data_IF_125597671323
#
_entry.id   IF_125597671323
#
_cell.length_a   1.000
_cell.length_b   1.000
_cell.length_c   1.000
_cell.angle_alpha   90.00
_cell.angle_beta   90.00
_cell.angle_gamma   90.00
#
_symmetry.space_group_name_H-M   'P 1'
#
loop_
_entity.id
_entity.type
_entity.pdbx_description
1 polymer ?
#
# COMPACT_ATOMS: atom_id res chain seq x y z
N UNK A 1 -32.94 -41.18 -14.45
CA UNK A 1 -32.38 -40.38 -13.03
C UNK A 1 -33.47 -39.33 -13.12
N UNK A 2 -34.97 -39.42 -13.19
CA UNK A 2 -35.38 -37.99 -13.09
C UNK A 2 -36.80 -38.51 -11.76
N UNK A 3 -36.60 -38.51 -10.56
CA UNK A 3 -36.99 -38.95 -10.10
C UNK A 3 -37.25 -37.36 -9.13
N UNK A 4 -38.48 -37.11 -8.19
CA UNK A 4 -39.07 -36.34 -7.98
C UNK A 4 -38.39 -36.37 -6.23
N UNK A 5 -37.81 -35.08 -5.78
CA UNK A 5 -37.48 -35.42 -4.08
C UNK A 5 -38.71 -33.92 -3.31
N UNK A 6 -38.95 -34.34 -2.69
CA UNK A 6 -40.19 -33.55 -1.93
C UNK A 6 -38.92 -32.54 -1.29
N UNK A 7 -39.26 -32.04 -0.88
CA UNK A 7 -38.42 -30.86 0.09
C UNK A 7 -39.14 -29.66 0.94
N UNK A 8 -38.44 -29.15 1.42
CA UNK A 8 -39.43 -27.87 2.77
C UNK A 8 -38.92 -26.54 1.91
N UNK A 9 -39.86 -25.66 1.55
CA UNK A 9 -39.14 -24.50 0.68
C UNK A 9 -38.49 -24.00 1.36
N UNK A 10 -38.24 -23.69 2.96
CA UNK A 10 -37.45 -22.90 3.77
C UNK A 10 -35.80 -23.60 2.92
N UNK A 11 -35.77 -24.83 3.15
CA UNK A 11 -34.41 -26.09 2.72
C UNK A 11 -34.10 -25.36 2.34
N UNK A 12 -34.82 -25.19 0.77
CA UNK A 12 -34.58 -25.08 -0.84
C UNK A 12 -34.09 -23.95 -0.78
N UNK A 13 -34.58 -22.70 -0.23
CA UNK A 13 -34.35 -21.50 -0.07
C UNK A 13 -32.54 -21.29 0.46
N UNK A 14 -32.58 -21.97 1.28
CA UNK A 14 -30.97 -22.12 2.15
C UNK A 14 -30.31 -22.73 1.06
N UNK A 15 -30.46 -23.83 0.46
CA UNK A 15 -29.90 -24.58 -0.63
C UNK A 15 -29.26 -23.19 -1.67
N UNK A 16 -30.51 -22.73 -2.03
CA UNK A 16 -29.99 -21.80 -3.19
C UNK A 16 -29.22 -20.58 -2.72
N UNK A 17 -29.34 -20.32 -1.71
CA UNK A 17 -28.94 -18.85 -1.26
C UNK A 17 -27.56 -18.88 -0.73
N UNK A 18 -26.91 -20.67 -0.27
CA UNK A 18 -25.48 -20.91 -0.20
C UNK A 18 -24.91 -21.10 -1.43
N UNK A 19 -25.61 -21.78 -2.03
CA UNK A 19 -25.17 -21.93 -3.99
C UNK A 19 -25.12 -20.56 -4.14
N UNK A 20 -25.61 -19.81 -4.07
CA UNK A 20 -25.82 -18.88 -4.66
C UNK A 20 -24.36 -17.86 -4.74
N UNK A 21 -24.87 -17.49 -2.97
CA UNK A 21 -23.04 -16.91 -2.29
C UNK A 21 -21.42 -17.64 -2.63
N UNK A 22 -21.73 -18.97 -2.73
CA UNK A 22 -20.87 -19.82 -2.87
C UNK A 22 -20.37 -19.25 -4.60
N UNK A 23 -21.10 -19.42 -5.43
CA UNK A 23 -21.13 -19.33 -6.93
C UNK A 23 -20.52 -17.57 -6.94
N UNK A 24 -21.21 -16.74 -6.03
CA UNK A 24 -20.49 -15.33 -6.33
C UNK A 24 -19.13 -15.11 -5.89
N UNK A 25 -18.68 -15.76 -4.69
CA UNK A 25 -17.37 -15.87 -3.91
C UNK A 25 -16.53 -16.69 -4.83
N UNK A 26 -16.61 -17.75 -5.49
CA UNK A 26 -15.75 -18.73 -6.51
C UNK A 26 -15.53 -18.36 -7.82
N UNK A 27 -16.72 -17.79 -8.52
CA UNK A 27 -16.78 -17.49 -9.94
C UNK A 27 -16.72 -15.99 -10.16
N UNK A 28 -17.87 -15.19 -9.84
CA UNK A 28 -17.84 -13.69 -9.72
C UNK A 28 -17.08 -12.81 -9.36
N UNK A 29 -16.66 -13.15 -8.54
CA UNK A 29 -15.48 -12.20 -7.34
C UNK A 29 -14.08 -12.23 -7.80
N UNK A 30 -13.52 -13.66 -8.66
CA UNK A 30 -12.28 -13.71 -9.00
C UNK A 30 -12.08 -12.70 -9.84
N UNK A 31 -13.21 -13.03 -11.17
CA UNK A 31 -13.25 -12.30 -12.31
C UNK A 31 -13.38 -11.22 -11.99
N UNK A 32 -14.16 -10.64 -11.37
CA UNK A 32 -14.59 -8.67 -11.17
C UNK A 32 -13.22 -8.38 -10.24
N UNK A 33 -12.74 -9.15 -9.23
CA UNK A 33 -11.38 -8.70 -8.77
C UNK A 33 -10.46 -8.38 -9.87
N UNK A 34 -10.16 -9.28 -10.60
CA UNK A 34 -9.16 -9.23 -11.67
C UNK A 34 -9.32 -7.69 -12.77
N UNK A 35 -10.49 -8.16 -13.15
CA UNK A 35 -10.85 -6.86 -14.04
C UNK A 35 -10.80 -5.23 -13.27
N UNK A 36 -10.93 -5.27 -12.02
CA UNK A 36 -10.37 -3.84 -11.07
C UNK A 36 -9.24 -4.05 -10.97
N UNK A 37 -8.46 -4.75 -10.93
CA UNK A 37 -7.19 -4.58 -10.69
C UNK A 37 -6.64 -4.61 -12.22
N UNK A 38 -6.43 -4.78 -13.23
CA UNK A 38 -6.62 -4.48 -14.31
C UNK A 38 -6.76 -3.05 -14.90
N UNK A 39 -7.59 -2.77 -14.52
CA UNK A 39 -8.41 -0.94 -14.73
C UNK A 39 -7.54 -0.24 -13.74
N UNK A 40 -6.93 -0.55 -12.29
CA UNK A 40 -6.07 0.49 -11.76
C UNK A 40 -4.74 0.59 -11.84
N UNK A 41 -4.39 -1.26 -12.72
CA UNK A 41 -3.41 -1.20 -13.27
C UNK A 41 -2.70 0.10 -14.25
N UNK A 42 -4.21 -0.23 -15.24
CA UNK A 42 -3.78 0.87 -16.22
C UNK A 42 -3.92 2.50 -15.86
N UNK A 43 -4.58 2.67 -14.73
CA UNK A 43 -4.47 3.91 -14.15
C UNK A 43 -3.20 4.19 -13.14
N UNK A 44 -2.88 3.77 -13.07
CA UNK A 44 -1.12 4.16 -12.22
C UNK A 44 -0.30 3.92 -13.53
N UNK A 45 -0.34 3.54 -14.16
CA UNK A 45 0.51 3.48 -15.58
C UNK A 45 0.44 4.50 -16.45
N UNK A 46 -0.56 4.72 -16.41
CA UNK A 46 -0.95 6.23 -17.18
C UNK A 46 -0.73 7.49 -15.81
N UNK A 47 -0.80 7.55 -14.52
CA UNK A 47 -0.43 8.52 -13.96
C UNK A 47 1.60 8.09 -13.64
N UNK A 48 1.97 7.01 -13.95
CA UNK A 48 3.75 6.68 -13.88
C UNK A 48 4.08 7.99 -15.17
N UNK A 49 3.03 7.59 -16.31
CA UNK A 49 3.57 8.77 -17.58
C UNK A 49 3.71 10.37 -16.95
N UNK A 50 3.34 11.15 -15.97
CA UNK A 50 3.13 12.30 -15.22
C UNK A 50 4.23 12.50 -14.03
N UNK A 51 4.13 11.37 -13.53
CA UNK A 51 5.28 11.67 -12.71
C UNK A 51 6.78 11.38 -12.95
N UNK A 52 7.86 12.58 -12.56
CA UNK A 52 8.78 12.20 -12.72
C UNK A 52 9.80 11.25 -12.39
N UNK A 53 9.03 10.76 -11.30
CA UNK A 53 9.82 9.66 -10.89
C UNK A 53 8.46 8.29 -11.15
N UNK A 54 8.52 7.70 -11.68
CA UNK A 54 7.14 6.54 -11.89
C UNK A 54 7.51 5.58 -9.87
N UNK A 55 5.89 5.24 -9.84
CA UNK A 55 5.90 4.80 -8.80
C UNK A 55 6.29 3.18 -9.29
N UNK A 56 7.19 2.89 -8.26
CA UNK A 56 8.17 1.39 -8.26
C UNK A 56 6.81 0.34 -8.96
N UNK A 57 6.71 -0.69 -9.13
CA UNK A 57 5.66 -1.90 -9.53
C UNK A 57 5.37 -2.28 -7.05
N UNK A 58 6.87 -2.57 -6.75
CA UNK A 58 6.39 -3.04 -5.28
C UNK A 58 5.54 -2.09 -4.53
N UNK A 59 5.20 -0.73 -4.97
CA UNK A 59 4.56 -0.16 -4.24
C UNK A 59 3.24 -0.36 -4.71
N UNK A 60 2.60 -1.21 -5.48
CA UNK A 60 1.31 -1.16 -6.12
C UNK A 60 1.29 -2.60 -5.75
N UNK A 61 2.14 -3.50 -5.76
CA UNK A 61 1.83 -5.04 -4.87
C UNK A 61 0.89 -4.85 -3.42
N UNK A 62 -0.07 -6.03 -3.83
CA UNK A 62 -0.62 -5.81 -2.17
C UNK A 62 0.07 -6.09 -0.97
N UNK A 63 -0.19 -5.31 0.03
CA UNK A 63 0.69 -5.38 1.25
C UNK A 63 1.37 -7.18 1.45
N UNK A 64 0.16 -8.07 1.14
CA UNK A 64 0.26 -9.46 1.20
C UNK A 64 1.57 -9.80 0.86
N UNK A 65 1.82 -9.57 -0.62
CA UNK A 65 2.47 -9.78 -1.61
C UNK A 65 4.21 -9.15 -1.02
N UNK A 66 4.03 -7.54 -0.83
CA UNK A 66 5.12 -7.25 -0.03
C UNK A 66 5.69 -8.07 0.89
N UNK A 67 4.91 -8.64 1.89
CA UNK A 67 5.13 -9.05 2.91
C UNK A 67 5.79 -10.70 2.56
N UNK A 68 5.30 -11.26 1.49
CA UNK A 68 6.00 -12.54 1.42
C UNK A 68 7.24 -12.37 0.14
N UNK A 69 7.07 -11.34 -0.38
CA UNK A 69 8.63 -11.15 -0.79
C UNK A 69 9.37 -10.43 0.14
N UNK A 70 9.57 -10.12 0.96
CA UNK A 70 10.42 -9.55 2.39
C UNK A 70 10.65 -10.57 2.69
N UNK A 71 9.49 -11.25 3.30
CA UNK A 71 10.54 -13.10 3.82
C UNK A 71 11.09 -13.83 3.07
N UNK A 72 11.05 -13.94 2.17
CA UNK A 72 12.19 -14.82 1.19
C UNK A 72 12.70 -14.47 0.52
N UNK A 73 13.32 -12.64 0.94
CA UNK A 73 14.68 -12.10 0.65
C UNK A 73 15.96 -13.26 0.48
N UNK A 74 16.51 -13.54 -0.19
CA UNK A 74 17.81 -13.97 0.62
C UNK A 74 18.72 -13.42 1.55
N UNK A 75 18.55 -11.96 1.77
CA UNK A 75 19.28 -11.12 2.95
C UNK A 75 18.57 -11.57 4.07
N UNK A 76 17.32 -11.35 4.24
CA UNK A 76 16.49 -11.41 5.42
C UNK A 76 16.05 -13.09 5.59
N UNK A 77 16.48 -13.94 4.75
CA UNK A 77 16.43 -15.67 5.10
C UNK A 77 17.86 -15.78 5.26
N UNK A 78 18.64 -15.65 5.27
CA UNK A 78 20.16 -15.55 5.53
C UNK A 78 20.76 -15.03 7.06
N UNK A 79 19.73 -13.94 7.22
CA UNK A 79 20.17 -13.19 8.27
C UNK A 79 18.93 -13.69 9.57
N UNK A 80 18.15 -14.45 9.20
CA UNK A 80 17.17 -15.17 10.09
C UNK A 80 17.99 -16.73 10.29
N UNK A 81 18.83 -17.57 9.45
CA UNK A 81 19.44 -18.50 9.86
C UNK A 81 20.91 -18.13 10.57
N UNK A 82 21.40 -16.96 10.16
CA UNK A 82 22.50 -16.91 11.18
C UNK A 82 21.82 -16.48 12.85
N UNK A 83 20.95 -15.72 12.79
CA UNK A 83 20.10 -15.45 14.39
C UNK A 83 19.65 -16.32 14.84
N UNK A 84 19.19 -17.76 14.24
CA UNK A 84 18.59 -18.89 14.57
C UNK A 84 19.83 -19.73 14.81
N UNK A 85 21.04 -19.62 14.73
CA UNK A 85 21.91 -20.15 15.08
C UNK A 85 22.84 -19.51 16.23
N UNK A 86 22.87 -18.43 15.82
CA UNK A 86 23.44 -17.70 17.37
C UNK A 86 22.29 -17.54 18.86
N UNK A 87 21.00 -17.73 18.73
CA UNK A 87 20.41 -17.93 19.95
C UNK A 87 20.06 -19.68 20.27
N UNK A 88 20.62 -20.21 19.16
CA UNK A 88 20.41 -21.83 19.75
C UNK A 88 19.33 -21.94 19.33
N UNK A 89 18.24 -21.52 18.32
CA UNK A 89 16.26 -21.77 18.35
C UNK A 89 16.45 -22.59 16.99
N UNK A 90 15.69 -22.74 16.87
CA UNK A 90 14.72 -23.20 15.70
C UNK A 90 14.91 -22.50 14.50
N UNK A 91 15.19 -22.81 13.18
CA UNK A 91 14.74 -21.88 11.61
C UNK A 91 13.99 -21.65 11.66
N UNK A 92 12.38 -22.41 12.02
CA UNK A 92 10.92 -21.73 11.55
C UNK A 92 10.67 -20.78 12.92
N UNK A 93 11.41 -20.96 14.52
CA UNK A 93 10.91 -19.84 15.36
C UNK A 93 11.49 -18.62 14.86
N UNK A 94 12.72 -18.31 14.74
CA UNK A 94 13.22 -16.95 14.13
C UNK A 94 12.55 -16.90 12.38
N UNK A 95 12.26 -17.77 11.60
CA UNK A 95 11.19 -16.96 10.64
C UNK A 95 10.06 -16.90 10.95
N UNK A 96 9.38 -17.15 11.91
CA UNK A 96 7.93 -16.19 12.62
C UNK A 96 8.10 -15.06 13.20
N UNK A 97 9.45 -15.35 13.62
CA UNK A 97 9.76 -13.57 13.91
C UNK A 97 10.34 -12.90 12.98
N UNK A 98 10.92 -13.28 12.01
CA UNK A 98 10.71 -12.33 10.18
C UNK A 98 9.52 -12.10 10.18
N UNK A 99 8.83 -12.91 10.11
CA UNK A 99 7.35 -12.88 9.46
C UNK A 99 6.19 -11.71 10.55
N UNK A 100 6.26 -12.00 12.02
CA UNK A 100 5.80 -10.63 12.40
C UNK A 100 6.40 -9.56 12.40
N UNK A 101 7.91 -9.24 12.26
CA UNK A 101 8.65 -8.03 11.62
C UNK A 101 8.35 -7.56 10.45
N UNK A 102 8.39 -8.42 9.68
CA UNK A 102 7.34 -8.17 8.14
C UNK A 102 6.23 -7.59 8.29
N UNK A 103 5.03 -8.20 8.92
CA UNK A 103 3.79 -7.93 9.13
C UNK A 103 3.88 -6.66 9.98
N UNK A 104 4.41 -6.06 10.97
CA UNK A 104 5.25 -4.56 11.43
C UNK A 104 5.42 -3.56 10.45
N UNK A 105 6.29 -4.16 9.82
CA UNK A 105 7.11 -2.62 9.24
C UNK A 105 6.59 -2.69 7.77
N UNK A 106 6.14 -3.61 6.86
CA UNK A 106 5.33 -3.58 5.74
C UNK A 106 3.91 -2.47 5.88
N UNK A 107 3.97 -1.55 4.92
CA UNK A 107 3.20 -0.53 4.66
C UNK A 107 1.89 -1.25 3.95
N UNK A 108 0.53 -0.70 4.45
CA UNK A 108 -0.25 -0.71 3.33
C UNK A 108 -0.45 0.91 2.58
N UNK A 109 -0.36 0.68 0.74
CA UNK A 109 -0.30 1.47 0.53
C UNK A 109 -0.95 1.31 -0.76
N UNK A 110 -2.39 2.75 -0.93
CA UNK A 110 -3.08 2.37 -2.38
C UNK A 110 -2.33 3.62 -2.79
N UNK A 111 -2.55 3.56 -4.53
CA UNK A 111 -1.85 4.78 -4.81
C UNK A 111 -3.26 5.55 -5.29
N UNK A 112 -4.47 5.12 -5.29
CA UNK A 112 -5.52 5.79 -5.72
C UNK A 112 -5.89 6.50 -4.51
N UNK A 113 -6.01 5.81 -3.33
CA UNK A 113 -6.09 6.82 -2.20
C UNK A 113 -4.93 7.72 -1.11
N UNK A 114 -4.03 7.45 -1.97
CA UNK A 114 -2.64 8.83 -1.86
C UNK A 114 -2.98 9.84 -3.14
N UNK A 115 -2.82 9.45 -4.16
CA UNK A 115 -2.94 10.28 -5.43
C UNK A 115 -4.35 11.05 -5.70
N UNK A 116 -5.21 9.82 -5.37
CA UNK A 116 -6.70 10.76 -5.61
C UNK A 116 -7.10 11.35 -4.18
N UNK A 117 -7.23 10.34 -3.17
CA UNK A 117 -7.96 11.21 -2.04
C UNK A 117 -6.80 12.20 -1.09
N UNK A 118 -6.04 11.42 -1.14
CA UNK A 118 -4.88 12.36 0.16
C UNK A 118 -4.39 13.42 -0.46
N UNK A 119 -4.01 13.80 -1.76
CA UNK A 119 -3.48 14.89 -2.50
C UNK A 119 -4.72 15.84 -2.53
N UNK A 120 -5.91 15.76 -2.67
CA UNK A 120 -6.70 16.62 -2.86
C UNK A 120 -7.00 16.95 -1.30
N UNK A 121 -7.08 16.26 -0.39
CA UNK A 121 -7.80 16.60 1.06
C UNK A 121 -6.58 17.54 1.49
N UNK A 122 -5.41 17.11 1.17
CA UNK A 122 -4.21 17.70 1.40
C UNK A 122 -3.87 19.45 1.09
N UNK A 123 -4.82 19.33 -0.04
CA UNK A 123 -4.32 21.00 -1.12
C UNK A 123 -5.31 21.43 -0.12
N UNK A 124 -6.76 21.08 -0.21
CA UNK A 124 -8.03 21.98 0.21
C UNK A 124 -7.34 22.51 1.75
N UNK A 125 -6.85 20.98 2.97
CA UNK A 125 -6.51 21.67 4.31
C UNK A 125 -5.23 22.82 4.06
N UNK A 126 -4.42 22.53 3.63
CA UNK A 126 -3.60 23.42 3.38
C UNK A 126 -3.65 24.52 2.92
N UNK A 127 -4.35 24.51 1.65
CA UNK A 127 -5.16 26.43 1.58
C UNK A 127 -5.94 26.68 2.55
N UNK A 128 -6.77 26.10 3.19
CA UNK A 128 -8.10 26.49 4.17
C UNK A 128 -7.15 27.34 5.11
N UNK A 129 -5.98 26.75 5.60
CA UNK A 129 -5.26 27.24 7.16
C UNK A 129 -4.41 28.16 6.93
N UNK A 130 -3.71 28.13 5.52
CA UNK A 130 -2.16 29.00 4.97
C UNK A 130 -2.12 29.31 4.46
N UNK A 131 -1.93 30.88 4.02
CA UNK A 131 -1.71 31.13 2.13
C UNK A 131 -0.23 30.32 1.60
N UNK A 132 -0.24 29.29 1.09
CA UNK A 132 0.71 29.10 0.48
C UNK A 132 1.42 29.37 -0.26
N UNK A 133 2.94 29.92 -0.33
CA UNK A 133 3.66 30.49 -1.31
C UNK A 133 4.71 29.46 -1.52
N UNK A 134 4.64 29.25 -2.76
CA UNK A 134 5.85 28.34 -3.08
C UNK A 134 7.40 29.02 -4.03
N UNK A 135 8.42 29.23 -2.95
CA UNK A 135 9.67 30.05 -3.38
C UNK A 135 10.12 29.15 -4.88
N UNK A 136 10.55 29.80 -5.73
CA UNK A 136 10.98 28.99 -6.75
C UNK A 136 12.15 27.87 -6.25
N UNK A 137 11.60 26.73 -6.48
CA UNK A 137 12.01 25.53 -6.75
C UNK A 137 12.72 25.35 -7.93
N UNK A 138 14.30 24.68 -7.57
CA UNK A 138 15.41 24.97 -8.86
C UNK A 138 14.56 23.72 -9.40
N UNK A 139 13.46 23.69 -10.02
CA UNK A 139 13.18 22.19 -10.87
C UNK A 139 14.25 21.56 -11.98
N UNK A 140 15.30 22.51 -12.50
CA UNK A 140 16.11 22.12 -13.39
C UNK A 140 17.35 21.14 -12.28
N UNK A 141 17.29 21.67 -11.24
CA UNK A 141 18.45 21.47 -10.09
C UNK A 141 17.64 19.57 -10.19
N UNK A 142 16.18 19.58 -9.53
CA UNK A 142 15.67 18.67 -9.46
C UNK A 142 16.06 17.51 -10.77
N UNK A 143 15.67 17.88 -11.41
CA UNK A 143 15.33 17.26 -12.90
C UNK A 143 16.43 16.42 -13.53
N UNK A 144 17.67 16.92 -13.12
CA UNK A 144 19.41 16.84 -13.65
C UNK A 144 19.70 15.54 -12.71
N UNK A 145 18.91 15.16 -11.28
CA UNK A 145 18.96 14.22 -10.88
C UNK A 145 18.94 12.59 -11.20
N UNK A 146 19.42 11.78 -10.94
CA UNK A 146 19.65 10.48 -11.69
C UNK A 146 18.32 10.12 -11.30
N UNK A 147 17.16 9.70 -12.22
CA UNK A 147 15.60 8.56 -11.80
C UNK A 147 15.90 7.77 -11.17
N UNK A 148 17.27 7.10 -11.18
CA UNK A 148 17.82 5.68 -10.29
C UNK A 148 17.76 5.97 -8.63
N UNK A 149 18.62 7.56 -8.28
CA UNK A 149 18.85 7.94 -7.18
C UNK A 149 18.02 8.16 -6.01
N UNK A 150 18.16 7.36 -5.00
CA UNK A 150 17.19 8.22 -3.59
C UNK A 150 17.35 9.71 -3.31
N UNK A 151 16.49 10.23 -3.31
CA UNK A 151 16.18 11.47 -3.27
C UNK A 151 15.56 11.72 -1.54
N UNK A 152 16.38 12.22 -0.81
CA UNK A 152 16.26 12.45 0.56
C UNK A 152 15.83 14.24 0.62
N UNK A 153 14.44 14.34 0.93
CA UNK A 153 14.04 15.96 1.05
C UNK A 153 14.29 16.10 2.80
N UNK A 154 14.67 17.13 3.13
CA UNK A 154 15.44 17.03 4.46
C UNK A 154 14.46 18.33 4.63
N UNK A 155 13.59 18.84 5.41
CA UNK A 155 12.80 19.78 6.05
C UNK A 155 12.77 20.02 7.00
N UNK A 156 12.65 21.51 7.51
CA UNK A 156 12.52 21.84 8.93
C UNK A 156 11.21 21.46 9.63
N UNK A 157 11.06 20.77 10.65
CA UNK A 157 9.59 20.60 11.20
C UNK A 157 9.19 21.16 12.55
N UNK A 158 8.05 21.90 11.88
CA UNK A 158 7.44 22.86 12.86
C UNK A 158 5.80 22.73 13.73
N UNK A 159 5.20 21.64 12.55
CA UNK A 159 3.98 20.96 13.46
C UNK A 159 3.53 19.77 12.23
N UNK A 160 2.35 18.91 12.60
CA UNK A 160 1.90 17.69 11.87
C UNK A 160 1.50 18.11 10.82
N UNK A 161 1.10 19.18 10.23
CA UNK A 161 0.60 20.08 9.11
C UNK A 161 1.55 20.04 8.08
N UNK A 162 2.88 20.24 8.53
CA UNK A 162 3.89 19.34 7.26
C UNK A 162 3.94 19.09 6.80
N UNK A 163 3.38 17.87 7.05
CA UNK A 163 3.44 16.52 6.45
C UNK A 163 2.18 16.71 5.33
N UNK A 164 1.03 17.19 5.68
CA UNK A 164 -0.03 17.68 4.58
C UNK A 164 0.36 18.34 3.40
N UNK A 165 1.11 19.50 3.91
CA UNK A 165 1.54 20.40 3.45
C UNK A 165 2.73 19.86 1.69
N UNK A 166 3.55 19.10 2.76
CA UNK A 166 4.48 18.60 1.81
C UNK A 166 3.86 17.44 1.01
N UNK A 167 3.22 17.10 1.53
CA UNK A 167 2.56 15.58 0.31
C UNK A 167 1.54 16.42 -0.73
N UNK A 168 0.80 17.83 -0.26
CA UNK A 168 0.43 19.11 -1.53
C UNK A 168 1.73 19.50 -2.70
N UNK A 169 2.75 19.88 -2.23
CA UNK A 169 3.84 20.49 -2.27
C UNK A 169 4.64 19.36 -3.54
N UNK A 170 4.65 17.95 -2.92
CA UNK A 170 5.29 16.79 -3.49
C UNK A 170 4.59 15.84 -4.78
N UNK A 171 3.16 16.34 -4.28
CA UNK A 171 1.88 15.58 -5.06
C UNK A 171 2.45 15.17 -6.29
N UNK A 172 3.29 16.17 -7.41
CA UNK A 172 3.32 16.03 -8.70
C UNK A 172 4.58 15.54 -9.24
N UNK A 173 5.35 14.37 -8.26
CA UNK A 173 6.74 14.43 -8.38
C UNK A 173 7.22 12.83 -7.90
N UNK A 174 6.41 12.30 -7.09
CA UNK A 174 6.88 10.85 -6.56
C UNK A 174 6.00 10.88 -5.51
N UNK A 175 5.95 9.49 -5.49
CA UNK A 175 4.64 9.07 -3.87
C UNK A 175 6.13 9.16 -2.46
N UNK A 176 5.53 10.47 -1.60
CA UNK A 176 7.10 10.69 -0.40
C UNK A 176 6.35 9.42 0.99
N UNK A 177 7.82 8.82 1.05
CA UNK A 177 7.61 8.49 2.36
C UNK A 177 8.30 9.33 3.43
N UNK A 178 7.74 9.51 4.64
CA UNK A 178 7.88 9.89 5.74
C UNK A 178 8.79 9.19 6.84
N UNK A 179 10.08 9.61 7.51
CA UNK A 179 10.50 9.29 8.87
C UNK A 179 10.04 9.89 9.72
N UNK A 180 9.28 9.49 10.38
CA UNK A 180 8.07 10.03 11.41
C UNK A 180 8.68 8.75 12.51
N UNK A 181 8.80 10.03 13.85
CA UNK A 181 8.62 8.98 15.14
C UNK A 181 6.99 8.27 15.60
N UNK A 182 7.47 7.59 16.98
CA UNK A 182 6.10 7.13 17.47
C UNK A 182 5.26 7.21 17.34
N UNK A 183 5.02 8.75 17.50
CA UNK A 183 3.81 9.71 18.06
C UNK A 183 2.76 9.43 16.79
N UNK A 184 3.27 8.96 15.19
CA UNK A 184 2.35 8.63 14.17
C UNK A 184 1.90 7.47 13.97
N UNK A 185 2.25 6.62 15.07
CA UNK A 185 1.48 5.44 15.10
C UNK A 185 -0.04 5.40 15.48
N UNK A 186 0.00 6.63 16.38
CA UNK A 186 -1.52 6.98 17.24
C UNK A 186 -2.18 7.96 16.25
N UNK A 187 -1.91 8.75 14.90
CA UNK A 187 -3.09 9.11 13.87
C UNK A 187 -3.60 8.84 13.18
N UNK A 188 -4.60 9.31 12.76
CA UNK A 188 -6.07 9.02 13.11
C UNK A 188 -6.25 7.74 12.26
N UNK A 189 -5.36 7.07 11.26
CA UNK A 189 -5.79 5.72 10.05
C UNK A 189 -4.81 5.11 10.82
N UNK A 190 -4.38 4.81 11.96
CA UNK A 190 -3.42 3.98 12.14
C UNK A 190 -4.18 1.90 12.20
N UNK A 191 -5.20 1.96 11.36
CA UNK A 191 -5.66 0.75 11.32
C UNK A 191 -6.35 0.47 9.63
N UNK A 192 -6.39 1.55 8.80
CA UNK A 192 -6.85 1.37 7.59
C UNK A 192 -5.48 1.12 6.53
#
# INVERSE_FOLDING_TARGET
>A
MTQTVELPLWLFVLIVGFAAVTFASHFLFPSVRWFFRRRLERAVARLNKRLERPIEPFKLARRHDMIQRLIHDPQVAQAASEHAAAEGIPENVAFEQVRRYAREIVPGFSAFAYFGLAIRAARFLSNAVYRVRLGHQDEEALRAIDPNATVVFVMNHRSNMDYVLVTYLAADRSALSYAVGEWARDWPLSRL
#
